data_IF_356357270012
#
_entry.id   IF_356357270012
#
_cell.length_a   1.000
_cell.length_b   1.000
_cell.length_c   1.000
_cell.angle_alpha   90.00
_cell.angle_beta   90.00
_cell.angle_gamma   90.00
#
_symmetry.space_group_name_H-M   'P 1'
#
loop_
_entity.id
_entity.type
_entity.pdbx_description
1 polymer ?
#
# COMPACT_ATOMS: atom_id res chain seq x y z
N UNK A 1 -69.14 -4.53 -34.17
CA UNK A 1 -67.88 -5.71 -34.19
C UNK A 1 -68.16 -6.86 -33.84
N UNK A 2 -67.11 -7.64 -33.82
CA UNK A 2 -67.10 -9.06 -33.73
C UNK A 2 -65.52 -9.66 -32.87
N UNK A 3 -65.47 -11.03 -32.50
CA UNK A 3 -65.97 -11.63 -31.54
C UNK A 3 -65.34 -12.22 -30.14
N UNK A 4 -65.90 -12.73 -29.31
CA UNK A 4 -65.42 -13.50 -28.03
C UNK A 4 -64.68 -14.49 -28.20
N UNK A 5 -63.76 -15.40 -27.02
CA UNK A 5 -63.42 -16.45 -27.16
C UNK A 5 -62.13 -16.88 -28.12
N UNK A 6 -60.98 -18.03 -27.66
CA UNK A 6 -61.23 -18.53 -26.87
C UNK A 6 -59.50 -18.85 -26.69
N UNK A 7 -59.19 -19.95 -25.22
CA UNK A 7 -58.19 -20.45 -24.90
C UNK A 7 -57.17 -21.24 -25.69
N UNK A 8 -56.19 -21.45 -25.84
CA UNK A 8 -55.26 -22.36 -25.57
C UNK A 8 -53.59 -22.41 -26.02
N UNK A 9 -52.87 -23.05 -24.87
CA UNK A 9 -51.60 -23.27 -25.50
C UNK A 9 -51.09 -24.02 -24.40
N UNK A 10 -51.25 -25.32 -24.54
CA UNK A 10 -50.23 -26.45 -24.38
C UNK A 10 -48.91 -26.83 -23.32
N UNK A 11 -48.86 -27.38 -22.79
CA UNK A 11 -47.92 -27.85 -22.06
C UNK A 11 -46.71 -28.31 -22.00
N UNK A 12 -45.63 -28.67 -21.28
CA UNK A 12 -44.52 -29.42 -21.22
C UNK A 12 -43.29 -29.46 -22.24
N UNK A 13 -42.32 -29.43 -21.90
CA UNK A 13 -40.98 -30.11 -21.61
C UNK A 13 -39.87 -30.14 -20.51
N UNK A 14 -39.79 -30.59 -19.49
CA UNK A 14 -38.67 -30.78 -19.02
C UNK A 14 -37.30 -31.40 -19.96
N UNK A 15 -36.46 -30.00 -19.28
CA UNK A 15 -35.00 -30.74 -19.31
C UNK A 15 -33.94 -30.12 -18.02
N UNK A 16 -33.55 -31.12 -17.05
CA UNK A 16 -32.84 -31.28 -16.07
C UNK A 16 -31.37 -30.39 -16.44
N UNK A 17 -30.77 -29.57 -16.21
CA UNK A 17 -29.09 -29.05 -16.34
C UNK A 17 -28.87 -28.90 -14.96
N UNK A 18 -28.19 -30.24 -14.68
CA UNK A 18 -27.44 -30.30 -13.27
C UNK A 18 -26.35 -29.33 -13.04
N UNK A 19 -26.23 -28.93 -11.52
CA UNK A 19 -25.29 -28.24 -10.68
C UNK A 19 -24.37 -28.89 -10.80
N UNK A 20 -23.17 -27.86 -11.25
CA UNK A 20 -21.81 -28.42 -10.83
C UNK A 20 -21.19 -27.95 -9.78
N UNK A 21 -20.97 -29.15 -8.98
CA UNK A 21 -20.36 -28.92 -7.88
C UNK A 21 -18.74 -28.64 -8.70
N UNK A 22 -18.16 -27.75 -7.56
CA UNK A 22 -16.64 -27.27 -7.83
C UNK A 22 -15.81 -27.98 -6.83
N UNK A 23 -15.11 -29.10 -7.27
CA UNK A 23 -14.10 -29.84 -7.07
C UNK A 23 -13.26 -29.48 -6.20
N UNK A 24 -12.80 -28.94 -5.00
CA UNK A 24 -11.48 -28.45 -4.57
C UNK A 24 -10.68 -29.05 -3.86
N UNK A 25 -10.65 -30.94 -4.63
CA UNK A 25 -10.09 -31.60 -3.92
C UNK A 25 -8.51 -31.60 -5.00
N UNK A 26 -8.88 -31.32 -6.26
CA UNK A 26 -8.02 -31.75 -7.19
C UNK A 26 -6.51 -30.56 -7.44
N UNK A 27 -6.51 -29.09 -6.55
CA UNK A 27 -5.81 -28.16 -7.10
C UNK A 27 -4.43 -28.19 -6.11
N UNK A 28 -4.12 -29.25 -5.64
CA UNK A 28 -2.93 -29.70 -4.51
C UNK A 28 -1.82 -30.76 -4.95
N UNK A 29 -2.12 -31.21 -5.88
CA UNK A 29 -1.06 -32.18 -6.47
C UNK A 29 -0.10 -31.60 -7.89
N UNK A 30 -0.78 -30.83 -7.94
CA UNK A 30 0.26 -29.97 -9.33
C UNK A 30 1.28 -28.96 -9.19
N UNK A 31 1.39 -28.49 -8.23
CA UNK A 31 2.51 -27.54 -7.69
C UNK A 31 3.89 -27.97 -7.52
N UNK A 32 4.09 -29.36 -6.34
CA UNK A 32 5.42 -29.75 -6.54
C UNK A 32 6.00 -30.26 -7.49
N UNK A 33 5.70 -30.89 -8.48
CA UNK A 33 6.63 -31.28 -9.66
C UNK A 33 7.28 -30.37 -10.33
N UNK A 34 6.56 -29.02 -10.62
CA UNK A 34 7.45 -27.88 -11.13
C UNK A 34 8.56 -27.05 -10.24
N UNK A 35 9.08 -27.43 -9.96
CA UNK A 35 10.20 -26.76 -8.42
C UNK A 35 11.47 -27.37 -8.96
N UNK A 36 11.94 -28.50 -9.13
CA UNK A 36 12.98 -29.74 -9.57
C UNK A 36 13.83 -29.35 -11.04
N UNK A 37 13.15 -28.46 -11.84
CA UNK A 37 13.24 -28.87 -13.08
C UNK A 37 14.26 -27.18 -13.73
N UNK A 38 14.02 -26.17 -13.10
CA UNK A 38 14.84 -25.10 -12.99
C UNK A 38 16.37 -24.65 -12.57
N UNK A 39 16.68 -25.88 -12.39
CA UNK A 39 18.47 -25.93 -11.94
C UNK A 39 19.68 -26.21 -13.58
N UNK A 40 20.02 -25.08 -13.71
CA UNK A 40 20.96 -24.94 -14.75
C UNK A 40 20.29 -24.75 -16.47
N UNK A 41 20.13 -23.50 -16.76
CA UNK A 41 20.75 -23.40 -18.40
C UNK A 41 21.13 -21.92 -17.71
N UNK A 42 22.18 -21.39 -18.34
CA UNK A 42 23.03 -20.15 -17.78
C UNK A 42 23.33 -19.04 -18.44
N UNK A 43 23.31 -17.88 -17.85
CA UNK A 43 23.56 -16.51 -18.27
C UNK A 43 23.05 -15.81 -19.48
N UNK A 44 22.23 -14.88 -19.61
CA UNK A 44 22.66 -13.37 -20.38
C UNK A 44 22.42 -12.18 -19.31
N UNK A 45 23.53 -11.41 -19.41
CA UNK A 45 23.76 -9.86 -18.93
C UNK A 45 22.49 -9.86 -18.52
N UNK A 46 22.02 -9.03 -17.82
CA UNK A 46 21.28 -7.35 -17.52
C UNK A 46 21.26 -6.68 -16.43
N UNK A 47 21.75 -5.26 -16.96
CA UNK A 47 21.90 -4.53 -15.71
C UNK A 47 20.70 -4.24 -15.09
N UNK A 48 21.37 -4.84 -13.54
CA UNK A 48 20.89 -4.56 -12.77
C UNK A 48 21.02 -2.39 -11.97
N UNK A 49 19.93 -1.61 -12.93
CA UNK A 49 20.07 -0.54 -12.03
C UNK A 49 19.85 -0.95 -10.15
N UNK A 50 20.61 -0.43 -9.68
CA UNK A 50 21.24 -0.87 -8.41
C UNK A 50 19.67 -0.79 -6.90
N UNK A 51 18.95 -1.43 -7.19
CA UNK A 51 17.48 -1.97 -6.35
C UNK A 51 18.32 -2.13 -4.51
N UNK A 52 18.89 -1.40 -3.93
CA UNK A 52 19.59 -1.67 -2.64
C UNK A 52 19.01 -2.13 -1.63
N UNK A 53 18.11 -2.27 -1.48
CA UNK A 53 16.82 -3.12 -0.47
C UNK A 53 17.43 -4.08 -0.11
N UNK A 54 17.74 -3.87 1.24
CA UNK A 54 18.23 -5.13 2.44
C UNK A 54 17.30 -6.25 2.90
N UNK A 55 16.32 -5.91 2.24
CA UNK A 55 15.05 -6.25 3.06
C UNK A 55 14.44 -7.46 2.11
N UNK A 56 13.96 -9.01 2.24
CA UNK A 56 13.54 -9.49 1.20
C UNK A 56 11.91 -8.43 1.13
N UNK A 57 11.49 -8.22 -0.16
CA UNK A 57 10.40 -8.29 -0.59
C UNK A 57 9.37 -9.21 -0.61
N UNK A 58 8.63 -9.76 -0.57
CA UNK A 58 7.45 -10.15 -0.66
C UNK A 58 7.26 -10.30 -2.57
N UNK A 59 6.93 -11.39 -2.54
CA UNK A 59 6.09 -11.35 -4.50
C UNK A 59 5.33 -10.70 -4.33
N UNK A 60 5.06 -8.90 -4.27
CA UNK A 60 3.60 -8.70 -4.43
C UNK A 60 3.66 -8.47 -6.02
N UNK A 61 2.44 -8.60 -6.59
CA UNK A 61 1.96 -8.34 -8.09
C UNK A 61 2.53 -7.33 -8.20
N UNK A 62 2.72 -5.83 -7.87
CA UNK A 62 2.13 -4.52 -7.94
C UNK A 62 3.29 -3.91 -6.96
N UNK A 63 4.42 -3.92 -6.79
CA UNK A 63 5.10 -3.27 -5.44
C UNK A 63 5.12 -1.89 -5.55
N UNK A 64 5.49 -1.33 -4.48
CA UNK A 64 5.59 0.34 -3.99
C UNK A 64 6.97 0.28 -4.91
N UNK A 65 7.03 1.96 -5.73
CA UNK A 65 8.47 2.25 -5.83
C UNK A 65 8.68 2.56 -5.30
N UNK A 66 8.75 2.73 -3.97
CA UNK A 66 9.62 3.42 -2.98
C UNK A 66 9.21 2.49 -1.43
N UNK A 67 10.19 1.53 -1.74
CA UNK A 67 10.07 0.67 -0.07
C UNK A 67 11.17 1.11 1.39
N UNK A 68 11.07 0.37 2.18
CA UNK A 68 11.88 0.88 3.45
C UNK A 68 13.57 0.79 3.52
N UNK A 69 14.49 1.55 3.95
CA UNK A 69 15.51 1.48 3.71
C UNK A 69 16.50 0.67 4.38
N UNK A 70 16.03 0.32 5.58
CA UNK A 70 16.37 -0.62 6.30
C UNK A 70 15.17 -1.78 6.77
N UNK A 71 15.86 -2.26 7.12
CA UNK A 71 15.08 -3.91 7.31
C UNK A 71 14.43 -4.07 8.13
N UNK A 72 12.73 -4.03 7.47
CA UNK A 72 11.51 -4.30 8.00
C UNK A 72 11.11 -5.21 7.82
N UNK A 73 10.03 -5.67 8.34
CA UNK A 73 8.81 -6.92 7.85
C UNK A 73 7.48 -5.83 6.52
N UNK A 74 7.12 -6.81 5.77
CA UNK A 74 5.79 -5.83 5.21
C UNK A 74 4.69 -7.37 4.87
N UNK A 75 4.19 -7.32 5.36
CA UNK A 75 3.14 -8.25 4.83
C UNK A 75 2.05 -8.38 4.26
N UNK A 76 1.27 -9.10 3.40
CA UNK A 76 0.41 -9.08 1.87
C UNK A 76 -0.56 -8.22 2.70
N UNK A 77 -0.82 -8.23 3.76
CA UNK A 77 -2.23 -7.93 3.92
C UNK A 77 -1.58 -6.33 4.75
N UNK A 78 -0.43 -5.32 4.52
CA UNK A 78 -0.11 -4.85 4.61
C UNK A 78 0.32 -3.63 3.51
N UNK A 79 0.33 -4.52 2.64
CA UNK A 79 0.43 -3.48 0.84
C UNK A 79 -0.68 -3.35 0.46
N UNK A 80 -1.19 -2.65 0.14
CA UNK A 80 -2.19 -2.01 -0.62
C UNK A 80 -2.17 -1.24 -1.89
N UNK A 81 -2.43 -1.76 -3.00
CA UNK A 81 -2.20 -0.92 -4.55
C UNK A 81 -3.87 -0.82 -5.24
N UNK A 82 -4.26 0.31 -5.61
CA UNK A 82 -4.85 0.62 -6.90
C UNK A 82 -4.53 1.66 -7.73
N UNK A 83 -4.79 1.11 -8.75
CA UNK A 83 -4.79 1.44 -10.25
C UNK A 83 -5.45 3.01 -10.17
N UNK A 84 -6.35 3.53 -9.76
CA UNK A 84 -6.60 4.73 -9.70
C UNK A 84 -7.30 5.28 -8.63
N UNK A 85 -7.06 5.80 -7.39
CA UNK A 85 -7.21 6.42 -6.13
C UNK A 85 -6.95 7.41 -6.07
N UNK A 86 -7.35 8.32 -4.42
CA UNK A 86 -7.22 9.54 -4.79
C UNK A 86 -6.55 9.53 -2.71
N UNK A 87 -4.99 10.44 -2.72
CA UNK A 87 -4.84 10.67 -1.41
C UNK A 87 -4.48 12.30 -1.50
N UNK A 88 -4.66 13.08 0.04
CA UNK A 88 -4.37 14.31 0.46
C UNK A 88 -2.71 13.77 0.66
N UNK A 89 -2.34 14.46 0.35
CA UNK A 89 -0.82 15.09 1.07
C UNK A 89 -0.66 15.97 2.00
N UNK A 90 -0.05 15.99 3.16
CA UNK A 90 -0.33 16.71 4.20
C UNK A 90 1.11 17.75 4.34
N UNK A 91 0.91 18.98 3.24
CA UNK A 91 2.12 19.66 3.09
C UNK A 91 2.35 21.11 4.21
N UNK A 92 2.16 20.51 5.28
CA UNK A 92 2.28 20.77 6.69
C UNK A 92 1.77 20.01 7.72
N UNK A 93 2.09 20.56 9.09
CA UNK A 93 1.36 19.90 10.41
C UNK A 93 -0.22 19.84 10.34
N UNK A 94 -0.65 18.47 9.98
CA UNK A 94 -1.95 17.96 10.43
C UNK A 94 -2.37 18.18 11.86
N UNK A 95 -3.69 18.62 12.39
CA UNK A 95 -3.78 18.67 13.62
C UNK A 95 -5.33 18.37 14.32
N UNK A 96 -5.67 17.42 14.89
CA UNK A 96 -7.03 17.36 15.39
C UNK A 96 -7.88 18.49 16.35
N UNK A 97 -8.92 18.89 15.64
CA UNK A 97 -9.86 19.64 16.57
C UNK A 97 -10.67 18.82 17.28
N UNK A 98 -11.11 19.94 18.28
CA UNK A 98 -12.42 19.54 19.71
C UNK A 98 -13.66 18.61 18.75
N UNK A 99 -14.12 18.56 17.56
CA UNK A 99 -15.09 18.70 17.14
C UNK A 99 -14.40 17.02 16.26
N UNK A 100 -13.65 16.71 16.40
CA UNK A 100 -12.68 15.16 15.54
C UNK A 100 -12.78 15.55 14.19
N UNK A 101 -12.69 16.59 13.57
CA UNK A 101 -12.10 17.11 12.48
C UNK A 101 -11.09 17.28 12.12
N UNK A 102 -9.81 17.34 11.22
CA UNK A 102 -8.47 17.17 10.70
C UNK A 102 -7.76 18.64 10.00
N UNK A 103 -7.40 19.55 10.28
CA UNK A 103 -7.04 20.48 10.25
C UNK A 103 -5.33 20.72 9.39
N UNK A 104 -5.37 21.21 8.72
CA UNK A 104 -4.05 20.67 7.70
C UNK A 104 -3.67 22.38 6.29
N UNK A 105 -2.93 22.99 7.28
CA UNK A 105 -2.98 24.32 6.62
C UNK A 105 -2.24 24.60 5.36
N UNK A 106 -1.62 23.37 4.68
CA UNK A 106 -0.98 23.37 3.54
C UNK A 106 -1.66 21.77 3.25
N UNK A 107 -2.53 21.37 2.13
CA UNK A 107 -2.57 20.06 1.76
C UNK A 107 -2.84 19.78 0.28
N UNK A 108 -2.40 19.13 -0.28
CA UNK A 108 -3.08 18.81 -2.26
C UNK A 108 -3.49 17.50 -1.96
N UNK A 109 -4.64 17.33 -2.88
CA UNK A 109 -5.76 16.40 -3.19
C UNK A 109 -4.55 15.64 -4.69
N UNK A 110 -4.47 14.25 -4.66
CA UNK A 110 -3.23 13.90 -5.84
C UNK A 110 -4.06 12.84 -6.11
N UNK A 111 -3.94 12.15 -7.40
CA UNK A 111 -4.68 11.33 -7.56
C UNK A 111 -4.06 10.61 -9.19
N UNK A 112 -4.10 9.10 -9.16
CA UNK A 112 -3.22 7.97 -10.15
C UNK A 112 -3.06 6.82 -9.03
N UNK A 113 -1.95 6.46 -9.51
CA UNK A 113 -1.92 4.86 -9.02
C UNK A 113 -1.36 5.24 -7.78
N UNK A 114 -2.64 4.75 -6.33
CA UNK A 114 -1.76 4.64 -4.92
C UNK A 114 -1.32 3.11 -4.60
N UNK A 115 -0.17 3.50 -4.31
CA UNK A 115 0.48 2.75 -3.09
C UNK A 115 0.05 2.50 -1.48
N UNK A 116 -0.09 1.99 -0.67
CA UNK A 116 0.32 1.99 0.68
C UNK A 116 0.86 0.59 1.36
N UNK A 117 2.10 1.13 1.60
CA UNK A 117 2.83 -0.48 2.67
C UNK A 117 2.83 0.68 3.91
N UNK A 118 2.38 -0.21 5.01
CA UNK A 118 3.04 -0.27 6.14
C UNK A 118 4.01 -1.17 6.42
N UNK A 119 5.07 -1.04 6.99
CA UNK A 119 6.57 -1.51 7.54
C UNK A 119 6.69 -1.48 8.75
N UNK A 120 6.74 -2.87 9.47
CA UNK A 120 6.84 -3.25 10.62
C UNK A 120 8.65 -3.09 10.94
N UNK A 121 8.95 -2.26 12.15
CA UNK A 121 10.54 -2.37 12.30
C UNK A 121 11.18 -2.92 13.24
N UNK A 122 12.05 -3.50 13.38
CA UNK A 122 12.54 -4.42 14.78
C UNK A 122 12.79 -3.17 15.53
N UNK A 123 12.54 -3.81 16.77
CA UNK A 123 12.21 -2.44 18.49
C UNK A 123 14.18 -2.28 18.40
N UNK A 124 14.92 -2.51 17.89
CA UNK A 124 16.32 -2.24 17.94
C UNK A 124 16.80 -1.18 16.93
N UNK A 125 15.93 -0.76 16.45
CA UNK A 125 15.62 0.87 15.66
C UNK A 125 14.79 1.60 16.35
N UNK A 126 15.44 3.24 16.10
CA UNK A 126 14.03 3.78 16.40
C UNK A 126 13.37 4.52 15.86
N UNK A 127 12.27 4.71 15.80
CA UNK A 127 11.82 6.09 14.90
C UNK A 127 12.54 7.33 14.45
N UNK A 128 13.59 7.65 15.03
CA UNK A 128 14.46 8.78 14.66
C UNK A 128 15.27 7.92 13.18
N UNK A 129 15.99 7.14 13.50
CA UNK A 129 17.01 6.62 12.64
C UNK A 129 15.99 6.10 11.39
N UNK A 130 14.62 5.31 11.72
CA UNK A 130 13.76 4.78 10.50
C UNK A 130 13.37 6.07 9.35
N UNK A 131 12.82 7.43 10.62
CA UNK A 131 12.50 8.40 9.22
C UNK A 131 13.77 9.40 8.87
N UNK A 132 15.14 8.94 9.41
CA UNK A 132 16.41 9.96 9.13
C UNK A 132 16.49 8.88 7.97
N UNK A 133 16.41 7.58 7.86
CA UNK A 133 16.84 6.62 6.82
C UNK A 133 16.09 7.05 5.54
N UNK A 134 14.59 7.13 5.49
CA UNK A 134 13.68 7.59 4.45
C UNK A 134 14.10 8.76 3.99
N UNK A 135 14.52 9.58 4.52
CA UNK A 135 14.63 11.09 4.23
C UNK A 135 15.79 11.22 3.79
N UNK A 136 16.88 10.75 3.71
CA UNK A 136 18.61 10.42 3.21
C UNK A 136 18.20 9.62 2.09
N UNK A 137 17.17 8.16 1.94
CA UNK A 137 17.05 7.33 0.62
C UNK A 137 16.11 8.60 -0.78
N UNK A 138 15.25 9.09 0.41
CA UNK A 138 14.67 10.15 -1.16
C UNK A 138 15.64 11.11 -1.48
N UNK A 139 16.37 11.74 -0.65
CA UNK A 139 16.89 12.76 -0.99
C UNK A 139 18.58 12.14 -1.99
N UNK A 140 19.01 10.79 -1.56
CA UNK A 140 20.00 10.27 -2.74
C UNK A 140 19.38 9.92 -3.85
N UNK A 141 18.00 9.25 -3.93
CA UNK A 141 16.75 9.05 -5.10
C UNK A 141 16.79 10.39 -6.07
N UNK A 142 16.74 11.62 -5.38
CA UNK A 142 16.76 12.71 -6.41
C UNK A 142 15.56 13.38 -5.90
N UNK A 143 14.61 13.35 -5.14
CA UNK A 143 13.32 13.73 -4.30
C UNK A 143 13.41 14.98 -3.77
N UNK A 144 12.54 15.93 -3.90
CA UNK A 144 12.23 17.04 -3.74
C UNK A 144 11.52 17.06 -1.92
N UNK A 145 11.84 17.39 -1.04
CA UNK A 145 11.54 17.38 0.22
C UNK A 145 10.67 18.63 0.33
N UNK A 146 9.15 18.76 -0.17
CA UNK A 146 7.86 19.70 -0.20
C UNK A 146 7.80 19.37 1.15
N UNK A 147 7.51 18.77 1.89
CA UNK A 147 7.17 19.12 4.22
C UNK A 147 8.12 18.02 4.51
N UNK A 148 8.87 18.49 5.58
CA UNK A 148 9.54 17.53 6.99
C UNK A 148 8.86 18.09 8.24
N UNK A 149 8.68 17.39 8.43
CA UNK A 149 8.35 17.42 10.23
C UNK A 149 9.21 16.49 11.32
N UNK A 150 9.70 16.97 12.19
CA UNK A 150 9.85 16.33 13.17
C UNK A 150 9.23 16.50 14.56
N UNK A 151 9.57 15.29 15.26
CA UNK A 151 8.54 15.27 16.40
C UNK A 151 8.03 16.03 17.38
N UNK A 152 6.75 16.57 17.77
CA UNK A 152 5.45 15.70 17.34
C UNK A 152 5.05 16.38 16.36
N UNK A 153 4.04 15.91 14.99
CA UNK A 153 3.81 16.24 14.10
C UNK A 153 2.63 16.57 13.89
N UNK A 154 1.52 16.19 14.86
CA UNK A 154 0.56 16.55 15.11
C UNK A 154 -0.12 17.04 16.92
N UNK A 155 -0.77 17.61 17.10
CA UNK A 155 -1.23 17.35 17.95
C UNK A 155 -1.70 16.53 19.02
N UNK A 156 -2.58 15.71 18.11
CA UNK A 156 -3.06 14.34 18.70
C UNK A 156 -2.32 13.21 18.01
N UNK A 157 -1.56 12.07 18.06
CA UNK A 157 -1.59 11.03 17.44
C UNK A 157 -2.24 10.21 16.68
N UNK A 158 -3.80 9.99 17.11
CA UNK A 158 -5.13 9.71 16.80
C UNK A 158 -5.71 10.36 15.43
N UNK A 159 -4.47 11.73 14.43
CA UNK A 159 -4.75 11.42 13.26
C UNK A 159 -4.22 10.87 12.06
N UNK A 160 -2.71 10.47 12.66
CA UNK A 160 -2.26 8.94 11.76
C UNK A 160 -2.94 7.46 11.66
N UNK A 161 -4.13 7.34 12.84
CA UNK A 161 -4.92 6.37 12.00
C UNK A 161 -5.92 6.59 11.61
N UNK A 162 -6.74 8.04 11.61
CA UNK A 162 -7.95 7.92 10.96
C UNK A 162 -7.23 8.53 9.59
N UNK A 163 -6.10 8.79 9.40
CA UNK A 163 -5.66 8.85 7.63
C UNK A 163 -4.89 8.18 7.30
N UNK A 164 -4.15 7.47 7.79
CA UNK A 164 -3.27 6.89 7.27
C UNK A 164 -3.19 5.12 7.59
N UNK A 165 -4.15 4.93 8.51
CA UNK A 165 -4.00 3.22 9.51
C UNK A 165 -2.79 3.23 10.85
N UNK A 166 -2.69 4.34 10.65
CA UNK A 166 -1.30 3.62 11.93
C UNK A 166 -1.74 4.82 13.19
N UNK A 167 -1.84 3.56 13.94
CA UNK A 167 -1.65 3.99 15.11
C UNK A 167 -0.31 4.40 16.03
N UNK A 168 0.10 5.47 16.58
CA UNK A 168 1.16 5.88 17.15
C UNK A 168 1.21 5.94 18.58
N UNK A 169 2.12 5.64 19.39
CA UNK A 169 1.85 6.43 20.72
C UNK A 169 2.90 7.21 21.19
N UNK A 170 2.37 8.02 22.30
CA UNK A 170 4.00 8.87 23.08
C UNK A 170 4.12 9.55 22.52
N UNK A 171 3.19 10.58 20.85
CA UNK A 171 3.62 11.58 20.13
C UNK A 171 5.34 11.34 19.16
N UNK A 172 5.67 10.10 19.08
CA UNK A 172 6.93 9.63 18.59
C UNK A 172 6.97 10.18 16.92
N UNK A 173 5.72 10.71 16.84
CA UNK A 173 5.27 10.68 15.16
C UNK A 173 5.96 11.72 14.45
N UNK A 174 6.70 11.33 13.29
CA UNK A 174 7.47 11.79 12.34
C UNK A 174 7.14 12.08 11.06
N UNK A 175 6.86 13.09 10.32
CA UNK A 175 6.27 13.21 9.10
C UNK A 175 7.04 13.55 7.80
N UNK A 176 6.75 13.34 7.07
CA UNK A 176 7.52 14.29 5.57
C UNK A 176 6.94 13.52 4.19
N UNK A 177 6.75 14.56 3.67
CA UNK A 177 6.57 14.51 2.12
C UNK A 177 7.30 14.79 1.07
N UNK A 178 7.58 14.28 0.10
CA UNK A 178 8.49 14.40 -1.43
C UNK A 178 8.03 13.94 -2.06
N UNK A 179 8.68 14.40 -3.66
CA UNK A 179 8.41 14.30 -4.93
C UNK A 179 9.73 14.38 -5.93
N UNK A 180 9.44 13.67 -7.12
CA UNK A 180 10.21 13.87 -8.25
C UNK A 180 9.32 13.41 -9.33
N UNK A 181 9.30 14.43 -10.17
CA UNK A 181 8.50 14.19 -11.88
C UNK A 181 7.13 13.93 -10.98
N UNK A 182 6.56 12.66 -11.75
CA UNK A 182 4.70 12.79 -11.46
C UNK A 182 5.36 11.45 -10.29
N UNK A 183 5.82 11.81 -9.27
CA UNK A 183 5.76 10.71 -8.69
C UNK A 183 5.49 11.10 -6.89
N UNK A 184 4.85 11.21 -6.11
CA UNK A 184 4.64 11.94 -4.75
C UNK A 184 4.74 11.21 -3.46
N UNK A 185 5.47 11.02 -2.24
CA UNK A 185 5.93 10.02 -1.35
C UNK A 185 5.45 10.87 -0.16
N UNK A 186 4.52 10.12 -0.18
CA UNK A 186 4.70 10.56 2.06
C UNK A 186 5.14 9.42 3.47
N UNK A 187 5.84 9.71 4.10
CA UNK A 187 5.95 8.39 4.90
C UNK A 187 6.08 8.88 6.61
N UNK A 188 4.98 8.59 7.14
CA UNK A 188 4.78 8.84 8.39
C UNK A 188 5.63 7.44 9.92
N UNK A 189 5.95 8.05 10.43
CA UNK A 189 6.71 7.35 11.33
C UNK A 189 6.94 7.41 12.79
N UNK A 190 6.40 6.46 13.69
CA UNK A 190 5.56 6.26 15.21
C UNK A 190 6.12 5.03 15.69
N UNK A 191 6.06 4.99 17.19
CA UNK A 191 6.23 3.53 17.94
C UNK A 191 4.69 3.25 18.08
N UNK A 192 4.79 1.99 17.54
CA UNK A 192 3.62 0.73 18.17
C UNK A 192 4.22 -0.31 19.04
N UNK A 193 3.58 -0.04 20.29
CA UNK A 193 4.10 -1.42 21.65
C UNK A 193 5.35 -0.16 21.65
N UNK A 194 6.60 -1.07 21.29
CA UNK A 194 7.62 -1.12 21.96
C UNK A 194 8.80 -1.32 20.26
N UNK A 195 8.07 -1.26 19.75
CA UNK A 195 9.30 -1.03 17.79
C UNK A 195 8.12 0.15 17.03
N UNK A 196 9.33 0.83 16.35
CA UNK A 196 8.41 1.65 15.23
C UNK A 196 8.04 0.50 14.03
N UNK A 197 6.28 1.31 13.68
CA UNK A 197 6.09 0.98 12.18
C UNK A 197 6.09 2.59 11.46
N UNK A 198 6.33 2.47 10.58
CA UNK A 198 6.19 3.66 9.11
C UNK A 198 5.76 3.11 8.39
N UNK A 199 4.56 4.30 7.47
CA UNK A 199 3.24 4.23 6.31
C UNK A 199 4.08 4.89 5.48
N UNK A 200 4.97 4.42 4.36
CA UNK A 200 4.95 4.84 2.83
C UNK A 200 3.56 4.43 2.39
N UNK A 201 3.00 6.08 1.69
CA UNK A 201 2.48 5.85 0.66
C UNK A 201 2.94 7.11 -0.81
N UNK A 202 2.67 6.41 -1.41
CA UNK A 202 3.20 6.69 -2.76
C UNK A 202 1.93 6.91 -3.98
N UNK A 203 1.78 7.96 -4.52
CA UNK A 203 0.73 8.35 -5.75
C UNK A 203 1.59 8.79 -7.05
N UNK A 204 1.66 7.87 -7.76
CA UNK A 204 2.26 8.09 -9.40
C UNK A 204 1.06 8.51 -10.20
N UNK A 205 1.11 9.71 -10.48
CA UNK A 205 -0.19 10.33 -11.06
C UNK A 205 0.16 10.25 -13.03
N UNK A 206 -0.75 10.31 -13.99
CA UNK A 206 -0.69 9.87 -15.09
C UNK A 206 -0.46 11.49 -15.23
N UNK A 207 0.30 11.79 -16.34
CA UNK A 207 0.83 13.00 -16.94
C UNK A 207 0.32 13.58 -17.91
#
# INVERSE_FOLDING_TARGET
>A
MRIAAASCLVALTLSCSQAQAFDLGSVLNSVNEAVDTVKNVGGVVSRQTGDQSNTPRLKLTQPSPVGSPLPAKLDESDHVYKELDEMTMFLSRPNLNQDGSIRVAKSELMRGQVYKDAYEHPATQSTMQVWAAYKNQLGQQGYQLDFVCDKPCSNNSDVWEKTLGLIIYQKTDRYLVAHKANTWVAVAVGEISDHPRSSVNVVVRDN
#
